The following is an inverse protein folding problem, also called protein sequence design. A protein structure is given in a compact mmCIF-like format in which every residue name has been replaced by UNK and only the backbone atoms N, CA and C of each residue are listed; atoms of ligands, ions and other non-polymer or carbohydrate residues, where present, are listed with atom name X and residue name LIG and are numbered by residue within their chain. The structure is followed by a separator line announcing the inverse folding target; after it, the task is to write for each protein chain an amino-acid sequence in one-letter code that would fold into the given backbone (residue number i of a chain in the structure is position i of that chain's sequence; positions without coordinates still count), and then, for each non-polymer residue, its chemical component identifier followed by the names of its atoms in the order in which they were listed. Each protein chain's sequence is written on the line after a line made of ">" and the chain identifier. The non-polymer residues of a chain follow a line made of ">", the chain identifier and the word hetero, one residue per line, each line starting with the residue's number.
data_IF_466936614148
#
_entry.id   IF_466936614148
#
_cell.length_a   1.000
_cell.length_b   1.000
_cell.length_c   1.000
_cell.angle_alpha   90.00
_cell.angle_beta   90.00
_cell.angle_gamma   90.00
#
_symmetry.space_group_name_H-M   'P 1'
#
loop_
_entity.id
_entity.type
_entity.pdbx_description
1 polymer ?
#
# COMPACT_ATOMS: atom_id res chain seq x y z
N UNK A 1 24.58 -3.19 25.74
CA UNK A 1 23.29 -2.93 25.60
C UNK A 1 22.54 -4.38 25.67
N UNK A 2 21.40 -4.85 27.09
CA UNK A 2 20.90 -5.97 26.54
C UNK A 2 19.57 -5.76 25.57
N UNK A 3 20.02 -6.84 24.44
CA UNK A 3 18.68 -6.65 23.28
C UNK A 3 17.26 -6.77 24.04
N UNK A 4 16.43 -5.68 24.13
CA UNK A 4 15.29 -5.18 24.62
C UNK A 4 14.51 -6.49 23.64
N UNK A 5 13.98 -7.43 23.78
CA UNK A 5 13.01 -8.60 22.91
C UNK A 5 11.80 -7.13 23.03
N UNK A 6 11.79 -7.43 21.61
CA UNK A 6 10.51 -6.66 21.49
C UNK A 6 9.29 -7.81 21.47
N UNK A 7 8.21 -7.29 22.38
CA UNK A 7 6.90 -7.82 22.11
C UNK A 7 5.61 -7.71 20.89
N UNK A 8 6.27 -8.04 19.92
CA UNK A 8 5.76 -8.17 18.28
C UNK A 8 3.81 -8.14 18.73
N UNK A 9 3.71 -9.35 19.54
CA UNK A 9 2.52 -9.38 19.76
C UNK A 9 2.11 -8.54 20.65
N UNK A 10 2.08 -8.02 21.42
CA UNK A 10 1.67 -7.04 22.16
C UNK A 10 1.55 -5.87 21.71
N UNK A 11 2.60 -5.37 20.79
CA UNK A 11 2.50 -4.21 20.04
C UNK A 11 1.15 -4.31 18.90
N UNK A 12 0.85 -5.78 17.99
CA UNK A 12 0.05 -5.58 17.24
C UNK A 12 -1.19 -5.37 18.01
N UNK A 13 -1.26 -6.41 19.22
CA UNK A 13 -2.52 -6.30 19.69
C UNK A 13 -3.30 -5.56 20.39
N UNK A 14 -1.87 -4.57 20.78
CA UNK A 14 -2.34 -3.01 21.54
C UNK A 14 -3.28 -1.91 20.04
N UNK A 15 -2.39 -2.70 18.47
CA UNK A 15 -2.78 -1.43 17.73
C UNK A 15 -4.44 -2.06 17.46
N UNK A 16 -4.48 -3.36 17.39
CA UNK A 16 -5.65 -4.23 16.78
C UNK A 16 -6.74 -3.79 18.09
N UNK A 17 -6.72 -2.95 18.98
CA UNK A 17 -7.96 -2.98 20.48
C UNK A 17 -7.78 -1.16 19.94
N UNK A 18 -6.67 -0.82 19.99
CA UNK A 18 -6.75 1.03 19.49
C UNK A 18 -7.53 1.39 18.18
N UNK A 19 -7.68 0.47 17.73
CA UNK A 19 -7.81 0.83 15.75
C UNK A 19 -9.81 -0.13 15.51
N UNK A 20 -9.93 -1.20 16.54
CA UNK A 20 -11.32 -2.16 16.81
C UNK A 20 -11.25 -2.80 15.57
N UNK A 21 -10.24 -3.48 14.98
CA UNK A 21 -10.12 -4.03 14.02
C UNK A 21 -11.09 -5.63 14.24
N UNK A 22 -11.18 -6.05 12.91
CA UNK A 22 -11.76 -7.46 12.93
C UNK A 22 -10.79 -8.53 13.55
N UNK A 23 -11.73 -9.91 13.82
CA UNK A 23 -10.55 -10.16 14.57
C UNK A 23 -9.58 -11.02 13.45
N UNK A 24 -8.44 -11.57 13.59
CA UNK A 24 -7.46 -11.43 12.64
C UNK A 24 -6.51 -11.90 13.71
N UNK A 25 -5.66 -13.29 12.61
CA UNK A 25 -4.57 -14.46 13.31
C UNK A 25 -3.43 -13.26 12.95
N UNK A 26 -2.08 -13.48 13.97
CA UNK A 26 -1.15 -12.42 13.64
C UNK A 26 -0.12 -14.14 13.63
N UNK A 27 0.52 -13.66 12.34
CA UNK A 27 1.53 -15.07 12.18
C UNK A 27 3.03 -14.66 12.12
N UNK A 28 4.41 -14.71 12.58
CA UNK A 28 5.52 -14.32 12.71
C UNK A 28 5.77 -15.56 11.22
N UNK A 29 6.07 -15.04 9.54
CA UNK A 29 7.15 -16.05 9.28
C UNK A 29 8.56 -15.58 8.68
N UNK A 30 9.41 -16.38 9.27
CA UNK A 30 10.62 -16.45 9.61
C UNK A 30 11.55 -16.79 7.85
N UNK A 31 10.56 -17.24 7.03
CA UNK A 31 11.70 -17.85 5.89
C UNK A 31 10.84 -17.61 4.56
N UNK A 32 10.47 -16.59 3.70
CA UNK A 32 10.07 -16.38 2.35
C UNK A 32 10.62 -14.94 1.69
N UNK A 33 12.09 -15.01 1.04
CA UNK A 33 13.05 -13.37 0.54
C UNK A 33 11.78 -13.09 -0.42
N UNK A 34 10.74 -13.51 -1.05
CA UNK A 34 9.88 -13.42 -1.79
C UNK A 34 8.63 -12.30 -1.58
N UNK A 35 8.32 -13.16 0.14
CA UNK A 35 6.92 -12.80 0.49
C UNK A 35 6.74 -10.97 1.00
N UNK A 36 5.68 -10.33 1.09
CA UNK A 36 6.10 -8.90 1.48
C UNK A 36 6.41 -8.61 3.00
N UNK A 37 7.11 -7.79 3.57
CA UNK A 37 7.38 -7.43 5.25
C UNK A 37 6.40 -7.71 5.83
N UNK A 38 4.88 -7.01 5.47
CA UNK A 38 3.55 -6.87 6.30
C UNK A 38 2.83 -7.63 4.63
N UNK A 39 1.97 -8.45 5.36
CA UNK A 39 0.35 -8.97 4.16
C UNK A 39 -0.78 -9.17 5.51
N UNK A 40 -1.67 -9.18 4.63
CA UNK A 40 -2.80 -9.86 5.50
C UNK A 40 -3.39 -11.05 4.24
N UNK A 41 -3.91 -12.15 4.13
CA UNK A 41 -4.54 -13.21 3.53
C UNK A 41 -5.32 -14.11 4.03
N UNK A 42 -6.24 -14.21 4.12
CA UNK A 42 -7.47 -14.75 4.81
C UNK A 42 -8.02 -14.82 6.14
N UNK A 43 -7.82 -13.26 6.60
CA UNK A 43 -7.73 -13.25 8.22
C UNK A 43 -6.78 -13.65 9.05
N UNK A 44 -5.17 -13.83 8.05
CA UNK A 44 -4.04 -13.98 8.97
C UNK A 44 -3.22 -12.81 8.37
N UNK A 45 -2.45 -12.63 9.11
CA UNK A 45 -1.49 -11.14 9.12
C UNK A 45 0.07 -12.06 9.26
N UNK A 46 0.88 -11.56 8.28
CA UNK A 46 2.06 -12.56 7.89
C UNK A 46 2.81 -11.05 8.02
N UNK A 47 3.71 -10.92 9.19
CA UNK A 47 5.05 -9.63 9.64
C UNK A 47 6.33 -11.05 9.85
N UNK A 48 7.58 -9.55 9.00
CA UNK A 48 8.79 -10.06 9.08
C UNK A 48 9.33 -8.85 9.88
N UNK A 49 10.11 -9.57 10.95
CA UNK A 49 10.46 -7.99 11.75
C UNK A 49 11.84 -7.18 11.06
N UNK A 50 12.49 -7.48 10.06
CA UNK A 50 12.86 -6.96 9.23
C UNK A 50 12.76 -5.45 8.99
N UNK A 51 11.74 -4.85 9.37
CA UNK A 51 11.01 -4.00 8.63
C UNK A 51 11.70 -2.45 9.88
N UNK A 52 12.35 -2.91 11.04
CA UNK A 52 12.50 -2.03 11.70
C UNK A 52 14.04 -1.31 11.34
N UNK A 53 14.04 -0.23 10.98
CA UNK A 53 15.29 0.42 10.85
C UNK A 53 16.20 0.59 11.95
N UNK A 54 17.48 0.66 11.32
CA UNK A 54 18.73 0.79 12.74
C UNK A 54 18.60 2.28 13.35
N UNK A 55 18.85 2.43 14.42
CA UNK A 55 18.58 3.60 15.36
C UNK A 55 17.30 4.23 15.84
N UNK A 56 16.39 3.39 15.37
CA UNK A 56 15.15 3.95 16.19
C UNK A 56 14.58 2.84 17.25
N UNK A 57 13.38 3.61 18.09
CA UNK A 57 12.80 2.84 18.86
C UNK A 57 12.11 2.12 18.20
N UNK A 58 12.13 0.59 18.23
CA UNK A 58 11.54 -0.52 17.70
C UNK A 58 10.49 -0.57 18.52
N UNK A 59 10.03 -0.51 19.45
CA UNK A 59 8.80 -0.58 20.15
C UNK A 59 7.18 0.66 19.39
N UNK A 60 8.33 1.56 19.20
CA UNK A 60 7.32 3.00 18.91
C UNK A 60 7.43 2.66 17.28
N UNK A 61 8.29 1.92 16.99
CA UNK A 61 8.40 2.27 15.46
C UNK A 61 7.32 1.46 14.91
N UNK A 62 7.25 -0.15 15.43
CA UNK A 62 6.14 -0.76 15.13
C UNK A 62 5.01 -0.39 15.41
N UNK A 63 4.42 -0.11 16.26
CA UNK A 63 3.59 0.19 16.76
C UNK A 63 2.87 1.21 16.15
N UNK A 64 3.50 1.91 15.84
CA UNK A 64 3.24 2.99 14.51
C UNK A 64 2.95 2.21 12.90
N UNK A 65 3.66 1.64 12.92
CA UNK A 65 3.70 0.48 11.76
C UNK A 65 2.32 -0.42 11.79
N UNK A 66 2.25 -0.82 12.63
CA UNK A 66 0.80 -1.29 13.37
C UNK A 66 -0.53 -0.75 12.74
N UNK A 67 -0.21 0.66 13.40
CA UNK A 67 -1.63 1.50 13.30
C UNK A 67 -1.69 1.75 11.96
N UNK A 68 -0.70 2.26 11.21
CA UNK A 68 -0.85 2.70 9.40
C UNK A 68 -1.40 1.52 8.65
N UNK A 69 -0.99 0.23 9.27
CA UNK A 69 -1.50 -1.29 8.09
C UNK A 69 -2.96 -1.56 8.42
N UNK A 70 -2.99 -1.54 10.20
CA UNK A 70 -4.47 -1.98 10.35
C UNK A 70 -5.21 -0.65 10.35
N UNK A 71 -5.39 0.64 9.98
CA UNK A 71 -5.85 1.29 9.62
C UNK A 71 -6.34 1.71 8.37
N UNK A 72 -6.02 0.98 7.40
CA UNK A 72 -6.40 0.73 6.15
C UNK A 72 -8.00 0.03 6.01
N UNK A 73 -8.09 -0.86 7.01
CA UNK A 73 -9.04 -1.47 7.06
C UNK A 73 -10.61 -0.86 7.40
N UNK A 74 -10.55 0.15 7.98
CA UNK A 74 -11.33 1.44 8.15
C UNK A 74 -11.21 2.42 7.65
N UNK A 75 -10.02 2.75 6.85
CA UNK A 75 -9.85 4.15 6.18
C UNK A 75 -9.08 3.95 5.33
N UNK A 76 -9.14 4.82 4.21
CA UNK A 76 -9.05 5.08 2.73
C UNK A 76 -7.99 3.69 2.47
N UNK A 77 -7.89 2.98 1.35
CA UNK A 77 -9.62 2.55 0.86
C UNK A 77 -9.83 1.38 1.95
N UNK A 78 -10.96 1.33 2.12
CA UNK A 78 -11.57 0.83 3.28
C UNK A 78 -11.75 -0.77 2.99
N UNK A 79 -12.69 -0.97 1.61
CA UNK A 79 -12.63 -2.07 0.18
C UNK A 79 -11.86 -2.02 -1.10
N UNK A 80 -12.25 -3.01 -1.22
CA UNK A 80 -11.24 -3.66 -2.93
C UNK A 80 -12.07 -2.29 -4.12
N UNK A 81 -13.93 -2.52 -4.01
CA UNK A 81 -14.62 -1.70 -4.69
C UNK A 81 -13.71 0.16 -4.99
N UNK A 82 -13.64 0.33 -3.45
CA UNK A 82 -13.62 1.42 -3.05
C UNK A 82 -12.24 1.83 -3.62
N UNK A 83 -11.42 1.11 -3.14
CA UNK A 83 -9.97 1.03 -3.54
C UNK A 83 -9.59 1.11 -5.31
N UNK A 84 -10.49 0.31 -6.15
CA UNK A 84 -10.46 0.33 -7.49
C UNK A 84 -11.21 1.23 -8.31
N UNK A 85 -12.56 2.01 -7.68
CA UNK A 85 -13.22 2.90 -7.60
C UNK A 85 -12.08 4.44 -7.89
N UNK A 86 -11.01 4.63 -7.18
CA UNK A 86 -10.00 5.66 -6.79
C UNK A 86 -9.28 5.30 -8.04
N UNK A 87 -9.01 3.69 -8.52
CA UNK A 87 -7.44 3.84 -9.08
C UNK A 87 -8.26 4.18 -10.43
N UNK A 88 -9.34 3.95 -10.80
CA UNK A 88 -10.39 3.94 -12.47
C UNK A 88 -10.45 5.83 -12.33
N UNK A 89 -10.56 6.26 -11.49
CA UNK A 89 -10.53 8.05 -11.06
C UNK A 89 -9.32 8.51 -11.78
N UNK A 90 -8.06 7.72 -11.47
CA UNK A 90 -6.56 8.40 -11.48
C UNK A 90 -6.23 8.09 -12.78
N UNK A 91 -6.91 7.00 -13.08
CA UNK A 91 -6.46 6.43 -14.63
C UNK A 91 -7.23 7.09 -15.83
N UNK A 92 -8.07 7.85 -15.62
CA UNK A 92 -9.06 8.82 -16.61
C UNK A 92 -8.13 9.59 -16.72
N UNK A 93 -7.16 10.13 -16.08
CA UNK A 93 -5.94 11.31 -15.93
C UNK A 93 -5.08 10.90 -16.77
N UNK A 94 -4.64 9.96 -16.27
CA UNK A 94 -2.78 9.90 -17.16
C UNK A 94 -2.71 8.31 -17.77
N UNK A 95 -4.13 7.68 -18.21
CA UNK A 95 -4.38 6.50 -19.01
C UNK A 95 -3.29 5.58 -19.12
N UNK A 96 -2.58 5.15 -17.89
CA UNK A 96 -1.70 4.60 -17.54
C UNK A 96 -2.31 3.82 -15.74
N UNK A 97 -2.40 2.22 -16.07
CA UNK A 97 -2.76 1.91 -15.11
C UNK A 97 -1.65 1.60 -13.74
N UNK A 98 -0.66 1.50 -14.81
CA UNK A 98 0.67 1.34 -13.18
C UNK A 98 0.80 2.71 -12.51
N UNK A 99 0.64 3.83 -13.19
CA UNK A 99 0.49 5.00 -12.40
C UNK A 99 -0.47 5.59 -12.12
N UNK A 100 -1.95 4.98 -12.32
CA UNK A 100 -3.05 5.35 -11.88
C UNK A 100 -2.86 4.29 -10.20
N UNK A 101 -2.19 3.31 -10.41
CA UNK A 101 -2.06 2.53 -8.75
C UNK A 101 -1.59 3.17 -7.87
N UNK A 102 -0.12 4.03 -8.34
CA UNK A 102 0.81 4.73 -7.32
C UNK A 102 0.00 6.00 -7.19
N UNK A 103 -0.63 6.55 -7.77
CA UNK A 103 -1.40 7.88 -7.51
C UNK A 103 -2.32 7.62 -5.87
N UNK A 104 -2.98 6.26 -6.32
CA UNK A 104 -3.79 5.67 -5.26
C UNK A 104 -3.25 5.51 -4.28
N UNK A 105 -2.08 4.69 -4.26
CA UNK A 105 -1.37 4.16 -3.14
C UNK A 105 -0.58 5.41 -2.22
N UNK A 106 -0.31 6.27 -2.94
CA UNK A 106 0.02 7.25 -2.11
C UNK A 106 -0.82 8.26 -1.43
N UNK A 107 -1.86 8.71 -2.10
CA UNK A 107 -3.06 9.17 -1.57
C UNK A 107 -3.65 8.24 -0.36
N UNK A 108 -4.02 7.14 -0.57
CA UNK A 108 -4.61 6.21 1.17
C UNK A 108 -3.25 6.33 2.23
N UNK A 109 -2.13 6.15 1.32
CA UNK A 109 -0.89 6.26 2.88
C UNK A 109 -1.43 7.50 3.57
N UNK A 110 -1.26 8.95 2.78
CA UNK A 110 -0.96 10.68 3.53
C UNK A 110 -2.41 10.38 3.79
N UNK A 111 -3.85 9.58 3.55
CA UNK A 111 -4.79 10.30 4.24
C UNK A 111 -4.89 9.32 5.62
N UNK A 112 -3.93 7.95 5.64
CA UNK A 112 -4.13 7.41 6.92
C UNK A 112 -2.69 8.10 7.79
N UNK A 113 -1.76 8.85 7.28
CA UNK A 113 -0.32 9.05 8.07
C UNK A 113 -0.84 10.67 8.68
N UNK A 114 -1.66 11.34 7.42
CA UNK A 114 -1.25 12.55 7.72
C UNK A 114 -2.45 13.41 8.32
N UNK A 115 -4.09 12.41 7.94
CA UNK A 115 -4.88 13.33 8.35
C UNK A 115 -5.54 12.33 9.15
N UNK A 116 -5.89 10.54 9.54
CA UNK A 116 -6.48 9.81 10.50
C UNK A 116 -5.63 10.13 11.29
N UNK A 117 -4.66 8.94 10.97
CA UNK A 117 -3.69 8.76 12.43
C UNK A 117 -3.28 9.81 13.36
N UNK A 118 -3.04 11.13 13.12
CA UNK A 118 -2.97 12.57 13.76
C UNK A 118 -3.71 12.50 14.70
N UNK A 119 -5.65 12.58 13.82
CA UNK A 119 -6.84 12.94 14.49
C UNK A 119 -7.33 12.11 15.42
N UNK A 120 -6.84 10.95 15.50
CA UNK A 120 -7.20 9.67 16.05
C UNK A 120 -6.22 9.65 17.49
N UNK A 121 -5.00 9.52 17.41
CA UNK A 121 -4.19 9.93 18.56
C UNK A 121 -3.36 11.02 19.12
N UNK A 122 -3.87 12.16 18.31
CA UNK A 122 -3.62 13.65 18.74
C UNK A 122 -1.86 13.95 18.68
N UNK A 123 -1.33 12.94 17.97
CA UNK A 123 0.43 12.75 17.67
C UNK A 123 0.93 12.10 16.59
N UNK A 124 1.59 13.07 15.55
CA UNK A 124 1.90 12.24 13.53
C UNK A 124 2.60 10.85 14.25
N UNK A 125 2.23 10.08 13.57
CA UNK A 125 3.03 8.84 13.89
C UNK A 125 4.77 8.89 13.44
N UNK A 126 4.94 7.95 14.48
CA UNK A 126 6.50 8.07 15.06
C UNK A 126 7.93 7.90 13.54
N UNK A 127 7.45 7.26 12.57
CA UNK A 127 8.10 6.74 11.80
C UNK A 127 8.37 8.27 10.92
N UNK A 128 7.42 9.89 10.94
CA UNK A 128 7.64 10.60 9.82
C UNK A 128 8.41 11.28 11.03
N UNK A 129 8.86 11.08 12.42
CA UNK A 129 9.83 11.72 12.92
C UNK A 129 11.37 11.69 12.84
N UNK A 130 11.39 9.58 12.73
CA UNK A 130 12.24 9.15 12.30
C UNK A 130 13.09 8.82 11.15
N UNK A 131 13.71 10.16 10.02
CA UNK A 131 13.80 9.96 8.48
C UNK A 131 15.24 9.75 9.08
N UNK A 132 16.02 8.47 8.27
CA UNK A 132 17.40 8.06 7.89
C UNK A 132 17.68 6.81 6.99
N UNK A 133 16.47 6.27 6.48
CA UNK A 133 16.61 5.41 5.28
C UNK A 133 16.92 5.92 3.89
N UNK A 134 17.67 5.17 3.13
CA UNK A 134 17.89 5.79 1.84
C UNK A 134 16.57 4.69 1.16
N UNK A 135 15.87 6.04 0.73
CA UNK A 135 14.41 5.64 -0.32
C UNK A 135 15.01 4.18 -1.95
N UNK A 136 14.42 3.60 -1.52
CA UNK A 136 14.29 2.96 -3.13
C UNK A 136 13.73 2.83 -4.06
N UNK A 137 12.32 3.55 -3.91
CA UNK A 137 11.55 3.43 -4.95
C UNK A 137 11.14 5.00 -4.90
N UNK A 138 10.10 5.63 -6.41
CA UNK A 138 9.67 6.77 -6.00
C UNK A 138 9.16 7.16 -4.90
N UNK A 139 7.81 5.82 -4.93
CA UNK A 139 6.71 6.25 -3.80
C UNK A 139 7.44 6.45 -2.52
N UNK A 140 8.42 5.73 -2.11
CA UNK A 140 8.92 5.67 -0.94
C UNK A 140 9.60 7.48 -0.83
N UNK A 141 10.26 7.65 -2.08
CA UNK A 141 11.06 9.03 -2.06
C UNK A 141 9.85 10.01 -1.69
N UNK A 142 9.07 10.14 -2.54
CA UNK A 142 7.65 10.73 -2.24
C UNK A 142 7.06 11.09 -1.13
N UNK A 143 6.66 9.88 -0.13
CA UNK A 143 6.62 9.80 1.55
C UNK A 143 7.07 10.44 1.91
N UNK A 144 8.24 10.15 1.85
CA UNK A 144 9.74 10.93 2.46
C UNK A 144 9.83 12.63 2.66
N UNK A 145 9.64 13.03 1.38
CA UNK A 145 9.16 14.53 1.05
C UNK A 145 7.83 14.94 1.85
N UNK A 146 7.04 14.36 1.85
CA UNK A 146 5.69 14.21 2.18
C UNK A 146 5.65 14.36 4.14
N UNK A 147 6.36 13.37 4.49
CA UNK A 147 6.62 13.35 5.68
C UNK A 147 7.76 14.49 6.45
N UNK A 148 8.86 14.87 5.93
CA UNK A 148 9.49 16.30 5.86
C UNK A 148 8.86 17.42 5.73
N UNK A 149 7.51 17.69 4.84
CA UNK A 149 7.11 18.85 5.02
C UNK A 149 5.93 18.61 6.36
N UNK A 150 5.70 17.52 6.73
CA UNK A 150 4.90 17.69 7.95
C UNK A 150 5.96 17.87 9.11
N UNK A 151 7.33 17.21 9.42
CA UNK A 151 7.69 17.06 10.46
C UNK A 151 9.02 17.40 9.69
N UNK A 152 9.87 18.63 10.00
CA UNK A 152 11.42 19.15 9.03
C UNK A 152 12.87 18.50 9.85
N UNK A 153 13.20 17.17 9.64
CA UNK A 153 14.11 16.51 10.43
C UNK A 153 15.82 16.99 9.58
N UNK A 154 15.40 16.95 8.23
CA UNK A 154 17.03 16.74 7.47
C UNK A 154 15.98 17.95 5.83
N UNK A 155 17.37 18.35 5.47
CA UNK A 155 17.22 18.45 3.90
C UNK A 155 16.85 18.36 2.81
N UNK A 156 15.74 18.50 2.43
CA UNK A 156 15.31 17.70 0.60
C UNK A 156 16.92 17.48 -0.09
N UNK A 157 16.76 16.67 -0.47
CA UNK A 157 17.43 16.10 -1.46
C UNK A 157 17.54 16.53 -3.18
N UNK A 158 16.37 16.34 -3.23
CA UNK A 158 15.75 16.52 -4.54
C UNK A 158 14.55 17.74 -4.90
N UNK A 159 14.38 18.37 -5.40
CA UNK A 159 13.64 19.51 -5.20
C UNK A 159 12.51 19.31 -5.97
N UNK A 160 13.02 18.52 -6.62
CA UNK A 160 11.31 18.29 -7.94
C UNK A 160 10.43 17.40 -7.37
N UNK A 161 10.67 16.37 -5.90
CA UNK A 161 10.49 15.24 -5.83
C UNK A 161 9.70 15.90 -4.75
N UNK A 162 10.20 17.11 -3.27
CA UNK A 162 10.10 17.95 -2.49
C UNK A 162 8.98 18.74 -2.75
N UNK A 163 8.77 19.21 -3.80
CA UNK A 163 7.80 20.02 -4.78
C UNK A 163 6.60 19.06 -5.07
N UNK A 164 6.88 18.29 -5.35
CA UNK A 164 5.58 17.15 -6.29
C UNK A 164 5.01 16.78 -4.63
N UNK A 165 5.79 16.20 -3.43
CA UNK A 165 5.57 15.85 -2.12
C UNK A 165 4.49 17.10 -1.51
N UNK A 166 5.10 18.73 -1.93
CA UNK A 166 4.82 19.69 -1.49
C UNK A 166 2.98 20.13 -1.81
N UNK A 167 2.60 19.37 -2.80
CA UNK A 167 1.58 19.05 -3.98
C UNK A 167 0.57 18.21 -3.43
N UNK A 168 0.85 17.07 -3.16
CA UNK A 168 0.20 16.56 -2.76
C UNK A 168 -0.23 16.19 -1.13
N UNK A 169 0.94 17.06 -0.28
CA UNK A 169 0.07 17.53 1.02
C UNK A 169 -0.85 18.38 0.75
N UNK A 170 -0.53 19.64 -0.09
CA UNK A 170 -1.56 20.62 0.09
C UNK A 170 -3.30 19.76 -0.65
N UNK A 171 -2.97 18.97 -1.24
CA UNK A 171 -4.39 18.50 -1.99
C UNK A 171 -4.91 17.58 -1.14
N UNK A 172 -3.95 16.73 -0.40
CA UNK A 172 -4.98 15.92 0.32
C UNK A 172 -5.35 16.43 2.02
N UNK A 173 -5.13 18.02 1.96
CA UNK A 173 -6.16 18.61 2.73
C UNK A 173 -6.98 19.18 2.56
N UNK A 174 -7.39 19.59 1.45
CA UNK A 174 -8.41 20.19 0.24
C UNK A 174 -9.65 19.40 0.75
N UNK A 175 -10.33 20.41 1.09
CA UNK A 175 -12.40 20.40 1.49
C UNK A 175 -12.52 18.99 -0.05
N UNK A 176 -12.36 18.59 -0.95
CA UNK A 176 -12.70 17.85 -1.75
C UNK A 176 -13.10 16.26 -1.58
N UNK A 177 -13.64 15.71 -2.77
CA UNK A 177 -14.04 14.02 -2.60
C UNK A 177 -12.80 13.36 -2.83
N UNK A 178 -12.70 12.12 -2.07
CA UNK A 178 -11.09 11.11 -3.00
C UNK A 178 -11.31 11.15 -4.04
N UNK A 179 -12.05 10.65 -4.55
CA UNK A 179 -11.94 10.96 -6.34
C UNK A 179 -11.09 11.91 -6.85
N UNK A 180 -11.58 13.47 -6.79
CA UNK A 180 -10.97 14.46 -6.78
C UNK A 180 -9.81 14.56 -6.32
N UNK A 181 -9.26 14.62 -5.39
CA UNK A 181 -7.89 14.14 -4.92
C UNK A 181 -6.88 13.33 -5.37
N UNK A 182 -7.42 12.24 -5.63
CA UNK A 182 -6.58 11.19 -6.21
C UNK A 182 -6.43 11.50 -7.64
N UNK A 183 -7.66 12.02 -8.43
CA UNK A 183 -7.22 12.82 -10.17
C UNK A 183 -6.40 13.60 -9.78
N UNK A 184 -6.23 14.61 -9.06
CA UNK A 184 -5.14 15.82 -8.84
C UNK A 184 -3.89 15.08 -8.43
N UNK A 185 -4.00 14.09 -7.61
CA UNK A 185 -2.44 13.58 -6.95
C UNK A 185 -1.70 13.06 -8.37
N UNK A 186 -2.67 11.99 -9.38
CA UNK A 186 -2.11 11.49 -10.93
C UNK A 186 -1.73 12.36 -11.96
N UNK A 187 -2.26 13.44 -11.70
CA UNK A 187 -2.11 14.57 -12.68
C UNK A 187 -0.52 14.85 -12.35
N UNK A 188 0.03 15.51 -11.19
CA UNK A 188 1.01 15.44 -10.50
C UNK A 188 2.34 14.58 -10.83
N UNK A 189 1.74 13.20 -10.59
CA UNK A 189 2.56 12.29 -10.76
C UNK A 189 2.84 12.30 -12.16
N UNK A 190 2.24 11.96 -13.14
CA UNK A 190 1.87 12.20 -14.71
C UNK A 190 2.72 13.38 -15.06
N UNK A 191 2.42 14.59 -14.77
CA UNK A 191 3.85 15.46 -15.08
C UNK A 191 5.25 15.33 -14.37
N UNK A 192 5.42 14.93 -13.29
CA UNK A 192 6.48 14.19 -12.45
C UNK A 192 7.63 13.79 -13.57
N UNK A 193 6.82 12.47 -14.38
CA UNK A 193 7.64 10.67 -14.61
C UNK A 193 7.55 11.11 -16.29
N UNK A 194 6.73 12.53 -16.64
CA UNK A 194 6.52 12.97 -18.24
C UNK A 194 8.51 13.79 -18.36
N UNK A 195 8.53 14.14 -17.10
CA UNK A 195 10.02 15.31 -17.13
C UNK A 195 10.72 14.00 -16.65
N UNK A 196 10.47 13.26 -16.17
CA UNK A 196 11.53 12.37 -15.74
C UNK A 196 11.66 10.82 -16.06
N UNK A 197 11.72 10.39 -17.34
CA UNK A 197 11.32 9.25 -17.54
C UNK A 197 12.02 7.69 -17.12
N UNK A 198 13.21 8.09 -16.45
CA UNK A 198 13.78 6.95 -15.94
C UNK A 198 12.97 6.37 -14.37
N UNK A 199 12.47 7.69 -14.04
CA UNK A 199 11.86 7.25 -12.41
C UNK A 199 10.80 6.05 -12.33
N UNK A 200 10.21 5.89 -13.05
CA UNK A 200 9.28 5.10 -13.02
C UNK A 200 9.32 4.15 -14.44
N UNK A 201 9.31 2.52 -14.05
CA UNK A 201 9.33 1.60 -14.97
C UNK A 201 7.89 0.55 -14.62
N UNK A 202 7.45 -0.12 -15.27
CA UNK A 202 6.63 -0.94 -15.14
C UNK A 202 7.24 -2.53 -14.13
N UNK A 203 8.60 -2.36 -14.29
CA UNK A 203 9.35 -3.16 -13.28
C UNK A 203 9.12 -2.83 -11.75
N UNK A 204 9.91 -1.45 -11.76
CA UNK A 204 9.67 -0.92 -10.38
C UNK A 204 8.67 -0.43 -9.96
N UNK A 205 7.05 -0.83 -10.44
CA UNK A 205 5.97 -0.79 -10.09
C UNK A 205 5.38 -2.20 -9.63
N UNK A 206 5.61 -3.30 -10.23
CA UNK A 206 5.26 -4.75 -9.80
C UNK A 206 6.29 -5.25 -8.52
N UNK A 207 7.69 -4.32 -9.13
CA UNK A 207 8.57 -4.22 -7.34
C UNK A 207 7.64 -3.73 -6.16
N UNK A 208 6.91 -2.43 -6.22
CA UNK A 208 6.42 -2.23 -5.35
C UNK A 208 4.94 -3.08 -5.16
N UNK A 209 4.32 -3.08 -5.89
CA UNK A 209 2.90 -3.93 -5.85
C UNK A 209 3.43 -5.26 -4.66
N UNK A 210 5.06 -5.70 -5.46
CA UNK A 210 4.71 -6.85 -4.34
C UNK A 210 5.24 -7.02 -3.03
N UNK A 211 5.86 -5.77 -2.79
CA UNK A 211 6.98 -5.56 -1.35
C UNK A 211 5.54 -5.09 -0.72
N UNK A 212 4.46 -4.33 -1.03
CA UNK A 212 3.86 -3.54 -0.28
C UNK A 212 2.32 -3.33 -0.54
N UNK A 213 1.64 -4.15 -1.06
CA UNK A 213 0.85 -4.49 -1.71
C UNK A 213 -0.49 -3.46 -0.90
N UNK A 214 -1.40 -2.37 -1.60
CA UNK A 214 -2.26 -1.68 -0.43
C UNK A 214 -3.10 -2.66 0.05
N UNK A 215 -3.26 -3.15 1.23
CA UNK A 215 -4.16 -3.51 2.17
C UNK A 215 -5.87 -2.73 2.22
N UNK A 216 -6.76 -3.81 2.06
CA UNK A 216 -8.13 -3.35 2.02
C UNK A 216 -8.78 -4.50 3.10
N UNK A 217 -9.54 -3.97 3.92
CA UNK A 217 -10.70 -5.01 4.39
C UNK A 217 -11.19 -6.58 4.31
N UNK A 218 -10.78 -6.70 3.06
CA UNK A 218 -11.10 -8.34 2.57
C UNK A 218 -9.83 -9.01 2.38
N UNK A 219 -8.70 -8.57 3.06
CA UNK A 219 -7.60 -9.16 2.61
C UNK A 219 -7.36 -9.80 4.94
N UNK A 220 -8.12 -8.91 5.69
CA UNK A 220 -8.63 -9.83 6.89
C UNK A 220 -9.66 -10.59 7.28
N UNK A 221 -10.43 -10.76 5.92
CA UNK A 221 -11.19 -11.66 6.25
C UNK A 221 -11.28 -13.13 5.90
N UNK A 222 -11.78 -14.60 6.13
CA UNK A 222 -11.11 -15.67 6.07
C UNK A 222 -11.33 -16.27 4.67
N UNK A 223 -12.57 -15.47 3.83
CA UNK A 223 -12.84 -15.60 2.00
C UNK A 223 -12.13 -14.07 1.61
N UNK A 224 -11.24 -13.89 1.48
CA UNK A 224 -10.36 -12.66 0.96
C UNK A 224 -10.55 -12.34 -0.58
N UNK A 225 -10.23 -13.79 -1.32
CA UNK A 225 -10.83 -13.45 -2.88
C UNK A 225 -11.78 -13.46 -3.28
N UNK A 226 -12.68 -14.30 -2.38
CA UNK A 226 -14.41 -13.86 -2.65
C UNK A 226 -14.66 -12.27 -3.37
N UNK A 227 -14.28 -11.23 -3.05
CA UNK A 227 -14.83 -10.15 -3.19
C UNK A 227 -13.67 -9.91 -4.21
N UNK A 228 -12.92 -10.18 -4.18
CA UNK A 228 -11.44 -9.38 -5.49
C UNK A 228 -12.07 -10.04 -6.42
N UNK A 229 -12.82 -11.21 -6.53
CA UNK A 229 -13.34 -12.06 -8.10
C UNK A 229 -14.26 -11.32 -8.22
N UNK A 230 -15.95 -11.15 -7.17
CA UNK A 230 -16.84 -10.31 -7.28
C UNK A 230 -16.50 -8.76 -8.28
N UNK A 231 -15.50 -8.46 -7.88
CA UNK A 231 -14.99 -6.65 -8.34
C UNK A 231 -14.44 -7.36 -9.55
N UNK A 232 -13.68 -8.34 -9.88
CA UNK A 232 -12.92 -8.48 -10.98
C UNK A 232 -14.18 -8.99 -11.99
N UNK A 233 -14.65 -10.13 -12.08
CA UNK A 233 -16.07 -10.52 -13.07
C UNK A 233 -16.80 -8.98 -13.35
N UNK A 234 -16.70 -8.10 -12.57
CA UNK A 234 -17.32 -6.44 -13.27
C UNK A 234 -16.84 -5.75 -14.54
N UNK A 235 -15.47 -6.14 -14.61
CA UNK A 235 -14.41 -5.27 -15.57
C UNK A 235 -14.96 -6.34 -16.46
N UNK A 236 -15.61 -5.31 -17.74
CA UNK A 236 -15.54 -5.60 -19.23
C UNK A 236 -14.61 -5.73 -20.10
N UNK A 237 -13.80 -4.15 -19.49
CA UNK A 237 -12.24 -3.95 -20.54
C UNK A 237 -11.34 -5.06 -20.19
N UNK A 238 -10.50 -5.51 -21.24
CA UNK A 238 -9.80 -6.91 -20.71
C UNK A 238 -8.34 -5.79 -20.86
N UNK A 239 -7.74 -4.72 -20.87
CA UNK A 239 -6.50 -3.96 -20.68
C UNK A 239 -7.12 -3.81 -18.43
N UNK A 240 -7.68 -3.18 -18.34
CA UNK A 240 -8.64 -2.93 -16.81
C UNK A 240 -8.52 -4.03 -16.05
N UNK A 241 -9.20 -5.16 -17.06
CA UNK A 241 -9.03 -6.49 -15.98
C UNK A 241 -7.57 -7.27 -15.71
N UNK A 242 -6.62 -6.62 -16.60
CA UNK A 242 -5.16 -7.64 -16.41
C UNK A 242 -4.58 -7.16 -15.75
N UNK A 243 -5.03 -5.81 -15.66
CA UNK A 243 -3.99 -4.38 -14.40
C UNK A 243 -4.85 -4.96 -13.15
N UNK A 244 -5.86 -4.81 -13.06
CA UNK A 244 -6.50 -5.55 -11.41
C UNK A 244 -6.16 -6.53 -11.24
N UNK A 245 -5.89 -7.68 -12.36
CA UNK A 245 -5.42 -8.84 -11.56
C UNK A 245 -3.83 -9.39 -11.04
N UNK A 246 -2.96 -8.19 -12.34
CA UNK A 246 -1.82 -8.33 -11.64
C UNK A 246 -1.81 -7.07 -10.25
N UNK A 247 -2.62 -6.70 -10.15
CA UNK A 247 -2.53 -4.96 -9.38
C UNK A 247 -2.84 -5.78 -7.88
N UNK A 248 -4.46 -6.33 -7.84
CA UNK A 248 -4.92 -6.52 -6.65
C UNK A 248 -5.24 -8.34 -6.10
N UNK A 249 -5.23 -9.03 -7.12
CA UNK A 249 -5.28 -10.77 -7.16
C UNK A 249 -3.89 -10.68 -6.84
N UNK A 250 -3.26 -10.58 -8.23
CA UNK A 250 -1.56 -11.68 -8.27
C UNK A 250 -1.14 -11.42 -6.82
N UNK A 251 -0.93 -10.26 -6.25
CA UNK A 251 0.38 -10.34 -4.62
C UNK A 251 -0.69 -10.90 -3.50
N UNK A 252 -2.05 -11.55 -3.77
CA UNK A 252 -2.31 -12.28 -2.30
C UNK A 252 -2.80 -13.92 -2.74
N UNK A 253 -2.08 -14.36 -4.21
CA UNK A 253 -1.91 -15.47 -4.64
C UNK A 253 -0.93 -16.18 -4.78
N UNK A 254 -0.18 -17.40 -3.83
CA UNK A 254 1.08 -18.27 -4.08
C UNK A 254 1.43 -18.56 -5.41
N UNK A 255 2.19 -18.37 -5.49
CA UNK A 255 3.45 -18.88 -6.80
C UNK A 255 3.00 -19.93 -7.19
N UNK A 256 2.57 -21.35 -6.38
CA UNK A 256 2.04 -22.81 -6.28
C UNK A 256 0.40 -22.96 -6.95
N UNK A 257 -0.66 -21.80 -6.40
CA UNK A 257 -1.85 -21.52 -6.72
C UNK A 257 -2.04 -21.29 -8.04
N UNK A 258 -1.11 -19.77 -8.21
CA UNK A 258 -0.82 -19.36 -10.08
C UNK A 258 -0.76 -20.29 -10.91
N UNK A 259 0.35 -21.82 -10.21
CA UNK A 259 0.87 -22.98 -11.41
C UNK A 259 -0.38 -23.66 -11.76
N UNK A 260 -1.12 -24.12 -10.27
CA UNK A 260 -2.34 -24.85 -10.17
C UNK A 260 -3.70 -23.88 -11.36
N UNK A 261 -4.06 -22.87 -11.18
CA UNK A 261 -4.92 -22.53 -11.88
C UNK A 261 -4.51 -22.56 -13.26
N UNK A 262 -3.08 -22.05 -13.82
CA UNK A 262 -2.53 -22.02 -15.28
C UNK A 262 -3.15 -24.00 -15.72
N UNK A 263 -2.33 -24.50 -14.86
CA UNK A 263 -2.73 -26.13 -15.54
C UNK A 263 -3.91 -26.32 -15.44
N UNK A 264 -5.27 -25.74 -14.89
CA UNK A 264 -6.53 -26.25 -14.79
C UNK A 264 -7.03 -25.36 -15.84
N UNK A 265 -6.86 -24.20 -16.06
CA UNK A 265 -6.73 -23.31 -17.57
C UNK A 265 -6.57 -24.05 -18.87
N UNK A 266 -5.46 -24.78 -18.93
CA UNK A 266 -5.14 -25.47 -20.43
C UNK A 266 -5.99 -26.65 -20.44
N UNK A 267 -5.97 -27.15 -19.45
CA UNK A 267 -6.95 -28.49 -19.30
C UNK A 267 -8.10 -28.24 -20.08
N UNK A 268 -8.94 -27.46 -19.04
CA UNK A 268 -10.16 -26.90 -19.52
C UNK A 268 -10.35 -26.54 -21.42
N UNK A 269 -9.30 -25.52 -21.73
CA UNK A 269 -8.52 -25.03 -23.05
C UNK A 269 -8.81 -26.35 -23.92
N UNK A 270 -8.06 -27.55 -24.11
CA UNK A 270 -7.86 -28.20 -24.39
C UNK A 270 -9.11 -29.36 -24.81
N UNK A 271 -9.82 -29.30 -23.40
CA UNK A 271 -11.75 -29.63 -23.76
C UNK A 271 -11.80 -29.01 -24.34
N UNK A 272 -12.21 -27.59 -24.68
CA UNK A 272 -13.21 -27.22 -25.60
C UNK A 272 -12.42 -27.12 -26.93
N UNK A 273 -11.27 -26.86 -27.42
CA UNK A 273 -10.57 -27.45 -28.51
C UNK A 273 -11.01 -28.96 -29.09
N UNK A 274 -11.37 -29.68 -28.49
CA UNK A 274 -11.78 -31.40 -28.50
C UNK A 274 -13.25 -31.65 -29.08
#
# INVERSE_FOLDING_TARGET
>A
MKEQEIDILNLFNQAWIELSCPPVKLSISEDDENNPNFSAINGTVFFKPEIIPQGVDPNQYLLWFFRHELSHIHHCPYDIKTAYSLEQAAYEIVQDWDLAYLATHIFSNVQVDVNYLPKRFGEVPYFMRVIGKKCQSLIEQIMQEIYLWVYPTVKSENKEIADTAKEILIISSLERTWHIKVQMIAYILGRLVAKNSRLLSGKKVKEIIKKTPLLVREDFLHSSIDRFTETYGSISDEAAAKAFFKQWMQPRISEKEIEKIKDLVEEKGKQLKA
#
